data_IF_865989530109
#
_entry.id   IF_865989530109
#
_cell.length_a   1.000
_cell.length_b   1.000
_cell.length_c   1.000
_cell.angle_alpha   90.00
_cell.angle_beta   90.00
_cell.angle_gamma   90.00
#
_symmetry.space_group_name_H-M   'P 1'
#
loop_
_entity.id
_entity.type
_entity.pdbx_description
1 polymer ?
#
# COMPACT_ATOMS: atom_id res chain seq x y z
N UNK A 1 -19.90 -10.06 -10.75
CA UNK A 1 -19.39 -10.22 -9.86
C UNK A 1 -20.84 -10.16 -8.79
N UNK A 2 -20.87 -11.01 -7.83
CA UNK A 2 -21.27 -11.10 -6.64
C UNK A 2 -22.08 -10.00 -6.32
N UNK A 3 -23.31 -9.54 -6.30
CA UNK A 3 -23.48 -8.08 -5.47
C UNK A 3 -23.55 -8.23 -4.28
N UNK A 4 -24.34 -9.57 -3.64
CA UNK A 4 -24.54 -9.47 -2.42
C UNK A 4 -23.47 -10.03 -1.53
N UNK A 5 -21.72 -10.37 -1.70
CA UNK A 5 -20.84 -10.26 -1.52
C UNK A 5 -20.64 -8.62 -1.42
N UNK A 6 -20.41 -7.99 -2.41
CA UNK A 6 -20.06 -6.77 -2.52
C UNK A 6 -20.45 -5.38 -1.40
N UNK A 7 -22.02 -6.06 -1.19
CA UNK A 7 -22.67 -5.43 -0.05
C UNK A 7 -22.37 -5.67 1.19
N UNK A 8 -22.35 -6.78 1.67
CA UNK A 8 -21.78 -7.20 3.15
C UNK A 8 -20.38 -7.24 3.30
N UNK A 9 -19.31 -6.83 2.19
CA UNK A 9 -17.94 -6.63 2.87
C UNK A 9 -18.14 -5.61 3.76
N UNK A 10 -17.36 -5.77 4.89
CA UNK A 10 -16.63 -4.94 5.98
C UNK A 10 -15.29 -4.22 5.51
N UNK A 11 -14.98 -4.62 4.68
CA UNK A 11 -13.19 -4.27 4.30
C UNK A 11 -12.74 -4.25 2.73
N UNK A 12 -12.46 -3.45 2.04
CA UNK A 12 -11.60 -3.82 1.01
C UNK A 12 -10.27 -3.53 1.17
N UNK A 13 -9.52 -4.66 1.12
CA UNK A 13 -8.08 -4.81 1.59
C UNK A 13 -7.14 -5.33 0.42
N UNK A 14 -5.82 -4.87 0.36
CA UNK A 14 -4.78 -5.61 0.06
C UNK A 14 -4.55 -7.12 0.87
N UNK A 15 -3.66 -7.86 0.56
CA UNK A 15 -3.01 -8.54 0.77
C UNK A 15 -1.76 -8.66 2.13
N UNK A 16 -1.34 -7.10 1.64
CA UNK A 16 -0.62 -6.31 2.88
C UNK A 16 -1.44 -6.01 3.67
N UNK A 17 -2.37 -5.52 3.69
CA UNK A 17 -3.52 -5.18 4.58
C UNK A 17 -3.43 -6.30 5.51
N UNK A 18 -3.72 -7.43 5.00
CA UNK A 18 -4.28 -8.80 5.58
C UNK A 18 -2.97 -9.00 6.53
N UNK A 19 -1.74 -9.28 6.16
CA UNK A 19 -0.82 -9.73 6.99
C UNK A 19 -0.56 -8.45 8.14
N UNK A 20 -0.43 -7.89 7.63
CA UNK A 20 -0.56 -6.52 8.68
C UNK A 20 -1.77 -6.23 10.25
N UNK A 21 -2.60 -6.56 9.68
CA UNK A 21 -3.99 -6.98 10.37
C UNK A 21 -3.39 -7.88 11.51
N UNK A 22 -2.92 -9.22 10.89
CA UNK A 22 -2.89 -10.60 11.37
C UNK A 22 -1.66 -10.06 12.36
N UNK A 23 -0.60 -9.26 11.66
CA UNK A 23 0.73 -9.05 13.12
C UNK A 23 0.14 -8.38 14.22
N UNK A 24 -0.18 -6.95 13.48
CA UNK A 24 -0.71 -5.86 14.55
C UNK A 24 -2.16 -5.68 14.80
N UNK A 25 -3.02 -6.24 14.33
CA UNK A 25 -4.22 -6.22 14.17
C UNK A 25 -4.92 -4.55 13.73
N UNK A 26 -4.23 -3.98 13.01
CA UNK A 26 -4.35 -2.57 12.33
C UNK A 26 -4.62 -2.74 10.70
N UNK A 27 -5.23 -2.39 10.44
CA UNK A 27 -5.73 -2.06 9.09
C UNK A 27 -4.80 -0.71 8.11
N UNK A 28 -3.84 -0.55 7.65
CA UNK A 28 -3.19 0.08 7.27
C UNK A 28 -2.47 0.08 5.96
N UNK A 29 -2.68 1.04 4.68
CA UNK A 29 -2.37 0.96 3.64
C UNK A 29 -1.42 1.87 3.22
N UNK A 30 -0.07 1.86 2.67
CA UNK A 30 0.52 3.13 2.09
C UNK A 30 0.28 3.39 0.98
N UNK A 31 0.72 4.84 1.14
CA UNK A 31 0.34 5.88 -0.30
C UNK A 31 0.91 5.46 -1.60
N UNK A 32 1.89 4.45 -1.62
CA UNK A 32 1.98 3.69 -2.88
C UNK A 32 1.28 2.56 -3.59
N UNK A 33 0.71 1.99 -2.76
CA UNK A 33 -0.63 1.24 -2.87
C UNK A 33 -1.82 1.56 -2.88
N UNK A 34 -1.97 2.76 -2.15
CA UNK A 34 -3.51 3.64 -1.95
C UNK A 34 -3.72 4.02 -3.52
N UNK A 35 -2.63 4.55 -4.11
CA UNK A 35 -1.91 5.41 -5.53
C UNK A 35 -2.44 4.43 -6.62
N UNK A 36 -2.70 3.06 -6.35
CA UNK A 36 -2.81 2.47 -7.63
C UNK A 36 -4.51 1.91 -7.67
N UNK A 37 -5.30 2.22 -6.06
CA UNK A 37 -6.60 1.93 -6.02
C UNK A 37 -7.34 2.77 -7.47
N UNK A 38 -7.00 3.66 -7.60
CA UNK A 38 -8.03 4.78 -8.19
C UNK A 38 -8.76 5.69 -7.59
N UNK A 39 -8.79 5.34 -5.79
CA UNK A 39 -9.66 5.82 -4.86
C UNK A 39 -8.71 7.07 -4.18
N UNK A 40 -7.68 7.57 -4.21
CA UNK A 40 -6.77 7.76 -3.71
C UNK A 40 -6.56 9.14 -3.99
N UNK A 41 -6.91 10.43 -3.66
CA UNK A 41 -6.09 11.72 -3.68
C UNK A 41 -4.91 12.36 -3.72
N UNK A 42 -4.18 12.13 -4.30
CA UNK A 42 -2.49 12.32 -4.22
C UNK A 42 -2.48 13.88 -3.51
N UNK A 43 -2.76 15.43 -3.98
CA UNK A 43 -3.11 15.88 -3.63
C UNK A 43 -3.39 16.45 -2.31
N UNK A 44 -4.19 15.55 -1.82
CA UNK A 44 -4.52 15.90 -0.24
C UNK A 44 -4.20 14.43 0.49
N UNK A 45 -3.47 13.68 0.38
CA UNK A 45 -3.26 12.33 0.92
C UNK A 45 -4.66 11.84 1.56
N UNK A 46 -5.86 11.56 1.03
CA UNK A 46 -6.80 11.07 1.26
C UNK A 46 -6.99 10.68 0.63
N UNK A 47 -8.26 9.38 0.67
CA UNK A 47 -9.46 8.65 -0.02
C UNK A 47 -10.39 10.08 -0.32
N UNK A 48 -10.21 10.09 -2.00
CA UNK A 48 -11.30 10.57 -2.96
C UNK A 48 -12.81 10.26 -2.72
N UNK A 49 -13.13 11.35 -2.25
CA UNK A 49 -14.65 11.11 -1.83
C UNK A 49 -15.50 10.45 -3.18
N UNK A 50 -15.37 11.42 -4.25
CA UNK A 50 -16.18 10.93 -5.45
C UNK A 50 -15.61 9.80 -6.05
N UNK A 51 -14.31 9.39 -6.07
CA UNK A 51 -13.87 7.61 -6.33
C UNK A 51 -14.94 7.23 -5.58
N UNK A 52 -15.14 7.50 -4.29
CA UNK A 52 -15.64 6.14 -2.70
C UNK A 52 -17.30 6.23 -3.82
N UNK A 53 -17.98 7.38 -4.04
CA UNK A 53 -19.49 7.52 -4.48
C UNK A 53 -19.57 7.01 -5.22
N UNK A 54 -18.66 7.07 -6.50
CA UNK A 54 -18.53 6.07 -7.75
C UNK A 54 -18.79 4.89 -8.05
N UNK A 55 -17.81 4.45 -6.71
CA UNK A 55 -17.71 2.83 -6.15
C UNK A 55 -18.52 2.02 -5.46
N UNK A 56 -18.61 3.00 -4.77
CA UNK A 56 -19.98 2.37 -3.88
C UNK A 56 -19.29 2.40 -2.73
N UNK A 57 -18.52 2.29 -2.03
CA UNK A 57 -17.67 1.91 -1.04
C UNK A 57 -17.20 3.60 -0.02
N UNK A 58 -17.58 3.15 1.23
CA UNK A 58 -17.45 4.08 2.19
C UNK A 58 -16.16 4.26 2.54
N UNK A 59 -15.58 5.47 3.13
CA UNK A 59 -14.30 5.56 3.64
C UNK A 59 -13.76 4.53 4.68
N UNK A 60 -14.74 4.31 5.63
CA UNK A 60 -14.75 3.04 6.80
C UNK A 60 -14.53 1.98 6.36
N UNK A 61 -14.72 1.30 5.15
CA UNK A 61 -14.48 0.31 4.33
C UNK A 61 -13.01 0.11 4.04
N UNK A 62 -12.26 0.80 3.68
CA UNK A 62 -10.96 1.15 3.27
C UNK A 62 -9.91 0.97 4.54
N UNK A 63 -8.69 1.05 4.64
CA UNK A 63 -7.35 1.25 5.28
C UNK A 63 -7.39 2.18 5.57
N UNK A 64 -6.60 2.58 6.57
CA UNK A 64 -5.75 3.69 7.18
C UNK A 64 -5.07 4.47 5.92
N UNK A 65 -4.78 5.20 5.49
CA UNK A 65 -3.48 5.75 4.73
C UNK A 65 -2.26 6.35 5.96
N UNK A 66 -1.46 5.65 5.27
CA UNK A 66 -0.20 5.62 5.70
C UNK A 66 1.09 6.43 4.96
N UNK A 67 2.45 7.66 5.67
CA UNK A 67 3.15 6.72 4.91
C UNK A 67 4.30 5.26 4.79
N UNK A 68 5.03 5.41 3.71
CA UNK A 68 5.38 4.61 3.79
C UNK A 68 6.56 4.44 4.12
N UNK A 69 7.39 5.26 5.25
CA UNK A 69 7.76 5.18 6.17
C UNK A 69 7.03 4.89 7.76
N UNK A 70 5.85 4.83 7.57
CA UNK A 70 5.06 3.68 9.10
C UNK A 70 5.76 3.02 9.33
N UNK A 71 5.55 3.41 11.11
CA UNK A 71 5.94 1.90 11.73
C UNK A 71 5.14 1.76 12.55
N UNK A 72 4.88 0.14 12.44
CA UNK A 72 4.42 -0.43 13.62
C UNK A 72 4.98 -0.97 14.46
N UNK A 73 4.40 -1.17 15.65
CA UNK A 73 4.95 -1.62 16.97
C UNK A 73 3.99 -2.41 17.42
N UNK A 74 4.49 -3.33 18.86
CA UNK A 74 3.41 -4.67 19.12
C UNK A 74 3.00 -5.97 18.29
N UNK A 75 4.00 -5.96 17.99
CA UNK A 75 3.90 -7.71 17.20
C UNK A 75 2.75 -8.68 17.97
N UNK A 76 1.85 -9.42 17.21
CA UNK A 76 1.52 -10.32 18.35
C UNK A 76 2.54 -10.86 18.75
N UNK A 77 2.44 -11.74 20.47
CA UNK A 77 3.52 -12.11 20.86
C UNK A 77 3.93 -13.42 20.31
N UNK A 78 2.61 -14.24 20.19
CA UNK A 78 2.43 -15.85 19.02
C UNK A 78 3.75 -15.24 17.77
N UNK A 79 2.90 -14.58 17.16
CA UNK A 79 3.95 -14.28 15.87
C UNK A 79 6.05 -13.28 16.41
N UNK A 80 5.59 -12.75 17.19
CA UNK A 80 6.91 -12.27 17.57
C UNK A 80 7.21 -13.53 17.69
N UNK A 81 7.16 -14.17 19.01
CA UNK A 81 8.22 -15.98 19.66
C UNK A 81 8.23 -16.68 18.48
N UNK A 82 7.49 -16.96 17.46
CA UNK A 82 8.05 -17.80 16.01
C UNK A 82 8.82 -17.27 15.19
N UNK A 83 9.36 -15.42 15.28
CA UNK A 83 9.70 -14.68 14.24
C UNK A 83 11.26 -14.49 15.35
N UNK A 84 11.71 -14.97 16.56
CA UNK A 84 12.28 -14.81 17.68
C UNK A 84 12.74 -13.62 17.66
N UNK A 85 12.04 -12.52 17.47
CA UNK A 85 11.89 -10.90 17.74
C UNK A 85 11.66 -10.22 18.80
N UNK A 86 11.67 -8.88 19.40
CA UNK A 86 11.03 -8.57 20.43
C UNK A 86 9.65 -8.31 20.11
N UNK A 87 8.43 -8.18 20.67
CA UNK A 87 6.91 -7.69 20.24
C UNK A 87 7.38 -5.95 19.99
N UNK A 88 8.40 -5.26 20.69
CA UNK A 88 8.24 -3.73 19.99
C UNK A 88 9.27 -3.64 19.14
N UNK A 89 9.70 -4.67 18.31
CA UNK A 89 10.65 -4.45 17.23
C UNK A 89 9.38 -3.80 16.12
N UNK A 90 10.79 -2.44 15.71
CA UNK A 90 9.39 -1.50 14.94
C UNK A 90 9.25 -2.47 13.32
N UNK A 91 8.41 -2.35 12.80
CA UNK A 91 8.25 -2.87 11.40
C UNK A 91 7.34 -1.75 10.51
N UNK A 92 8.25 -1.43 9.44
CA UNK A 92 8.03 -0.19 8.64
C UNK A 92 7.50 -1.15 7.56
N UNK A 93 5.94 -0.28 7.19
CA UNK A 93 5.20 -0.74 6.20
C UNK A 93 5.73 -0.93 4.91
N UNK A 94 6.13 -0.09 4.81
CA UNK A 94 6.90 -0.07 3.50
C UNK A 94 6.36 0.42 2.20
N UNK A 95 6.58 0.20 0.62
CA UNK A 95 5.68 0.49 -0.25
C UNK A 95 5.84 -1.06 -0.88
N UNK A 96 4.97 -0.76 -2.39
CA UNK A 96 4.93 -1.86 -3.23
C UNK A 96 6.15 -2.78 -3.74
N UNK A 97 6.05 -3.69 -4.33
CA UNK A 97 7.43 -4.80 -4.36
C UNK A 97 7.40 -4.13 -5.66
N UNK A 98 7.45 -3.67 -6.57
CA UNK A 98 7.48 -2.71 -7.53
C UNK A 98 8.38 -1.44 -7.22
N UNK A 99 8.18 -0.97 -6.12
CA UNK A 99 8.49 0.62 -5.51
C UNK A 99 9.89 0.04 -4.69
N UNK A 100 9.95 -0.87 -4.07
CA UNK A 100 11.03 -1.43 -3.04
C UNK A 100 11.97 -2.26 -4.18
N UNK A 101 11.56 -2.85 -5.15
CA UNK A 101 13.01 -3.37 -6.33
C UNK A 101 13.43 -2.46 -6.79
N UNK A 102 13.18 -1.22 -6.91
CA UNK A 102 13.75 -0.20 -7.60
C UNK A 102 14.96 0.60 -6.64
N UNK A 103 14.74 0.39 -4.98
CA UNK A 103 15.13 1.02 -3.91
C UNK A 103 16.21 -0.28 -3.42
N UNK A 104 16.18 -1.15 -3.59
CA UNK A 104 16.98 -2.60 -2.89
C UNK A 104 18.18 -2.44 -4.10
N UNK A 105 17.93 -1.62 -5.07
CA UNK A 105 19.15 -1.59 -6.08
C UNK A 105 19.94 -0.83 -5.92
N UNK A 106 19.78 0.43 -5.13
CA UNK A 106 20.83 1.70 -4.77
C UNK A 106 20.04 2.80 -5.64
N UNK A 107 19.50 3.19 -6.48
CA UNK A 107 18.88 4.13 -7.26
C UNK A 107 18.49 5.28 -6.77
N UNK A 108 18.76 5.99 -5.58
CA UNK A 108 19.16 7.16 -4.46
C UNK A 108 20.19 7.98 -5.31
N UNK A 109 19.93 8.39 -6.22
CA UNK A 109 20.60 9.17 -7.04
C UNK A 109 20.55 9.10 -8.73
N UNK A 110 20.00 10.28 -9.00
CA UNK A 110 20.32 10.38 -10.90
C UNK A 110 19.66 9.16 -11.90
N UNK A 111 18.29 9.31 -12.23
CA UNK A 111 17.88 8.45 -13.04
C UNK A 111 18.89 7.28 -13.93
N UNK A 112 18.94 6.11 -14.41
CA UNK A 112 19.15 4.86 -14.18
C UNK A 112 18.50 4.42 -14.89
N UNK A 113 18.03 3.63 -16.34
CA UNK A 113 17.23 2.65 -16.96
C UNK A 113 17.66 1.29 -16.52
N UNK A 114 16.64 0.72 -16.16
CA UNK A 114 16.97 -0.80 -16.03
C UNK A 114 15.74 -1.28 -16.22
N UNK A 115 15.84 -2.13 -17.74
CA UNK A 115 14.95 -2.54 -18.47
C UNK A 115 14.89 -4.48 -17.53
N UNK A 116 13.34 -4.57 -17.01
CA UNK A 116 13.19 -5.97 -16.79
C UNK A 116 12.05 -6.59 -16.74
N UNK A 117 11.76 -7.42 -18.56
CA UNK A 117 10.29 -7.85 -18.91
C UNK A 117 10.03 -8.71 -17.73
N UNK A 118 9.00 -8.19 -16.95
CA UNK A 118 7.57 -9.15 -15.63
C UNK A 118 6.92 -8.42 -15.24
N UNK A 119 5.93 -7.92 -16.00
CA UNK A 119 4.54 -7.69 -15.41
C UNK A 119 4.55 -6.01 -14.73
N UNK A 120 5.01 -5.03 -15.67
CA UNK A 120 3.84 -4.29 -15.57
C UNK A 120 5.17 -2.98 -16.07
N UNK A 121 4.46 -2.69 -17.72
CA UNK A 121 5.45 -1.84 -18.31
C UNK A 121 4.85 -0.27 -17.64
N UNK A 122 4.92 0.56 -16.78
CA UNK A 122 5.28 1.98 -16.66
C UNK A 122 5.69 2.72 -18.00
N UNK A 123 5.03 3.11 -18.92
CA UNK A 123 6.03 4.40 -19.88
C UNK A 123 5.72 5.58 -19.09
N UNK A 124 7.07 6.22 -18.91
CA UNK A 124 7.16 8.02 -18.49
C UNK A 124 7.12 8.42 -20.11
N UNK A 125 6.55 9.22 -21.37
CA UNK A 125 6.57 10.30 -21.69
C UNK A 125 6.97 11.50 -21.56
N UNK A 126 7.93 11.74 -21.96
CA UNK A 126 7.89 13.66 -21.83
C UNK A 126 7.54 14.29 -22.87
N UNK A 127 6.94 15.26 -22.76
CA UNK A 127 7.04 16.03 -23.81
C UNK A 127 8.25 17.36 -22.83
N UNK A 128 9.03 17.67 -24.14
CA UNK A 128 9.61 18.85 -24.02
C UNK A 128 9.42 19.80 -25.48
N UNK A 129 8.50 21.06 -25.03
CA UNK A 129 8.78 21.62 -26.13
C UNK A 129 9.49 22.86 -26.49
N UNK A 130 10.20 22.86 -27.23
CA UNK A 130 11.43 24.14 -27.45
C UNK A 130 10.74 25.31 -26.38
#
# INVERSE_FOLDING_TARGET
>A
MAPDVFKKAAKFISIKEYILYHFFGQYVVDYSIASATGLFRLETLQWDEQALRIAGIEADQLSELVPTTYQLRGLQPEIALRMGIAEDTPFVVGANDGVLANLGVGAIGKVRWLSRLGQAVQFVRSWTNQ
#
